data_IF_679408441953
#
_entry.id   IF_679408441953
#
_cell.length_a   1.000
_cell.length_b   1.000
_cell.length_c   1.000
_cell.angle_alpha   90.00
_cell.angle_beta   90.00
_cell.angle_gamma   90.00
#
_symmetry.space_group_name_H-M   'P 1'
#
loop_
_entity.id
_entity.type
_entity.pdbx_description
1 polymer ?
#
# COMPACT_ATOMS: atom_id res chain seq x y z
N UNK A 1 -2.98 3.39 -10.92
CA UNK A 1 -2.83 2.46 -12.30
C UNK A 1 -3.52 1.15 -12.45
N UNK A 2 -2.21 0.47 -11.94
CA UNK A 2 -2.09 -1.17 -12.16
C UNK A 2 -2.96 -2.30 -11.22
N UNK A 3 -3.52 -1.41 -9.69
CA UNK A 3 -4.71 -2.55 -9.00
C UNK A 3 -5.84 -1.62 -9.12
N UNK A 4 -5.82 -0.43 -9.67
CA UNK A 4 -7.70 0.30 -9.58
C UNK A 4 -7.66 0.38 -7.89
N UNK A 5 -6.61 1.24 -7.41
CA UNK A 5 -6.62 1.67 -5.79
C UNK A 5 -6.57 3.13 -5.87
N UNK A 6 -7.34 3.76 -4.95
CA UNK A 6 -8.21 5.24 -5.38
C UNK A 6 -7.89 6.36 -4.36
N UNK A 7 -7.29 5.61 -3.48
CA UNK A 7 -6.37 6.72 -2.71
C UNK A 7 -5.29 6.45 -1.73
N UNK A 8 -4.01 7.60 -2.02
CA UNK A 8 -2.31 7.48 -1.51
C UNK A 8 -2.60 8.16 -0.82
N UNK A 9 -1.86 8.51 0.10
CA UNK A 9 -1.77 9.32 1.11
C UNK A 9 -0.36 9.14 2.04
N UNK A 10 0.87 10.23 1.32
CA UNK A 10 1.87 10.13 1.95
C UNK A 10 1.93 11.19 3.12
N UNK A 11 2.55 10.28 4.00
CA UNK A 11 2.89 11.45 5.16
C UNK A 11 4.67 10.84 6.39
N UNK A 12 5.39 12.03 5.87
CA UNK A 12 6.96 11.34 6.05
C UNK A 12 7.18 10.66 5.73
N UNK A 13 7.45 9.23 6.24
CA UNK A 13 8.10 7.86 5.66
C UNK A 13 7.05 6.84 5.28
N UNK A 14 5.84 7.45 5.67
CA UNK A 14 4.67 6.33 5.87
C UNK A 14 3.77 6.63 4.58
N UNK A 15 3.07 5.51 3.85
CA UNK A 15 2.62 5.47 2.86
C UNK A 15 1.27 4.85 3.06
N UNK A 16 -0.02 5.58 2.59
CA UNK A 16 -1.42 4.84 2.86
C UNK A 16 -2.07 4.86 1.69
N UNK A 17 -2.88 3.16 1.75
CA UNK A 17 -3.28 3.10 0.04
C UNK A 17 -5.01 2.83 0.77
N UNK A 18 -5.69 2.69 -0.01
CA UNK A 18 -7.19 2.11 0.18
C UNK A 18 -7.99 2.08 -0.76
N UNK A 19 -8.68 0.72 -0.84
CA UNK A 19 -8.88 0.10 -2.07
C UNK A 19 -10.66 -0.06 -1.98
N UNK A 20 -11.76 0.63 -2.47
CA UNK A 20 -12.78 0.53 -2.71
C UNK A 20 -13.75 1.39 -2.35
N UNK A 21 -13.19 2.49 -2.42
CA UNK A 21 -13.49 4.28 -1.98
C UNK A 21 -12.82 5.45 -2.89
N UNK A 22 -13.89 5.83 -3.41
CA UNK A 22 -15.34 6.41 -2.68
C UNK A 22 -16.24 4.56 -4.03
N UNK A 23 -15.76 4.21 -5.11
CA UNK A 23 -16.40 3.14 -5.82
C UNK A 23 -16.16 2.04 -5.18
N UNK A 24 -16.87 0.94 -4.71
CA UNK A 24 -16.62 0.01 -4.00
C UNK A 24 -16.33 -1.01 -5.24
N UNK A 25 -15.66 -2.02 -4.70
CA UNK A 25 -15.42 -3.01 -5.39
C UNK A 25 -15.32 -4.44 -4.19
N UNK A 26 -15.71 -5.97 -5.04
CA UNK A 26 -15.94 -6.50 -3.98
C UNK A 26 -14.28 -7.57 -4.12
N UNK A 27 -13.49 -7.23 -5.05
CA UNK A 27 -11.60 -7.61 -4.38
C UNK A 27 -10.88 -6.81 -3.94
N UNK A 28 -11.36 -5.36 -3.06
CA UNK A 28 -10.54 -4.51 -2.36
C UNK A 28 -9.47 -5.01 -1.71
N UNK A 29 -9.89 -6.25 -0.83
CA UNK A 29 -8.47 -6.66 0.17
C UNK A 29 -7.38 -7.42 -0.90
N UNK A 30 -7.69 -8.21 -1.88
CA UNK A 30 -6.88 -9.20 -2.93
C UNK A 30 -6.33 -7.73 -3.66
N UNK A 31 -6.74 -7.12 -4.02
CA UNK A 31 -5.96 -5.87 -5.00
C UNK A 31 -4.88 -5.02 -3.71
N UNK A 32 -5.14 -5.28 -2.31
CA UNK A 32 -4.19 -4.63 -1.56
C UNK A 32 -3.23 -5.08 -1.07
N UNK A 33 -3.69 -6.63 -0.99
CA UNK A 33 -2.60 -7.65 -1.05
C UNK A 33 -1.20 -8.06 -1.71
N UNK A 34 -2.08 -8.05 -2.99
CA UNK A 34 -1.37 -7.85 -4.39
C UNK A 34 -0.39 -6.61 -4.20
N UNK A 35 -0.63 -5.33 -4.41
CA UNK A 35 0.16 -4.22 -3.92
C UNK A 35 1.18 -4.69 -2.88
N UNK A 36 0.65 -5.08 -1.84
CA UNK A 36 1.42 -5.44 -0.52
C UNK A 36 2.64 -5.76 -0.71
N UNK A 37 2.78 -7.06 -1.82
CA UNK A 37 3.67 -8.37 -1.81
C UNK A 37 4.48 -7.56 -3.15
N UNK A 38 3.93 -6.57 -3.98
CA UNK A 38 5.01 -5.92 -4.88
C UNK A 38 5.39 -5.20 -4.60
N UNK A 39 5.40 -3.94 -3.69
CA UNK A 39 5.94 -3.49 -2.60
C UNK A 39 7.16 -4.09 -1.86
N UNK A 40 6.87 -5.21 -1.24
CA UNK A 40 7.69 -5.65 -0.39
C UNK A 40 8.59 -6.18 -1.27
N UNK A 41 8.74 -7.00 -2.66
CA UNK A 41 9.30 -7.42 -3.80
C UNK A 41 10.36 -5.92 -3.76
N UNK A 42 9.77 -5.25 -4.55
CA UNK A 42 10.28 -3.53 -5.13
C UNK A 42 11.51 -3.60 -4.05
N UNK A 43 11.07 -3.42 -2.92
CA UNK A 43 12.15 -3.18 -1.66
C UNK A 43 13.01 -4.01 -0.95
N UNK A 44 12.85 -5.34 -1.70
CA UNK A 44 13.64 -6.70 -1.14
C UNK A 44 15.17 -5.88 -1.65
N UNK A 45 15.51 -5.74 -2.95
CA UNK A 45 16.70 -5.33 -2.93
C UNK A 45 17.32 -3.83 -2.93
N UNK A 46 16.37 -2.65 -1.75
CA UNK A 46 16.44 -1.60 -2.14
C UNK A 46 17.28 -0.73 -1.02
N UNK A 47 18.44 -0.53 -0.83
CA UNK A 47 19.45 -0.07 -0.20
C UNK A 47 19.64 1.90 0.06
N UNK A 48 19.80 1.49 1.58
CA UNK A 48 20.15 3.36 1.39
C UNK A 48 21.00 3.61 0.91
N UNK A 49 21.49 4.99 1.15
CA UNK A 49 23.05 5.84 0.74
C UNK A 49 24.18 5.38 1.51
N UNK A 50 23.99 4.40 2.85
CA UNK A 50 25.20 3.61 3.49
C UNK A 50 25.05 1.88 3.25
N UNK A 51 24.52 1.95 2.16
CA UNK A 51 24.18 0.26 1.52
C UNK A 51 23.47 -0.34 2.14
N UNK A 52 22.85 0.09 3.77
CA UNK A 52 21.53 -1.24 4.46
C UNK A 52 20.35 -1.14 3.79
N UNK A 53 19.61 -2.61 4.38
CA UNK A 53 18.81 -2.60 3.71
C UNK A 53 17.48 -1.51 4.10
N UNK A 54 16.93 -0.97 3.09
CA UNK A 54 15.74 -0.24 3.79
C UNK A 54 14.58 -0.77 4.31
N UNK A 55 14.46 -0.69 5.81
CA UNK A 55 13.30 -1.53 6.84
C UNK A 55 11.83 -0.98 6.39
N UNK A 56 10.93 -1.92 5.75
CA UNK A 56 9.97 -1.90 5.74
C UNK A 56 8.76 -2.76 6.88
N UNK A 57 7.62 -1.75 6.92
CA UNK A 57 6.21 -2.58 7.62
C UNK A 57 5.34 -2.42 6.98
N UNK A 58 4.93 -2.93 6.46
CA UNK A 58 3.47 -3.58 5.79
C UNK A 58 1.98 -3.92 7.06
N UNK A 59 1.19 -2.71 7.05
CA UNK A 59 -0.27 -2.96 7.99
C UNK A 59 -1.38 -2.83 6.89
N UNK A 60 -2.34 -4.00 7.35
CA UNK A 60 -3.77 -4.21 6.09
C UNK A 60 -5.03 -4.03 7.59
N UNK A 61 -5.70 -4.16 7.39
CA UNK A 61 -7.05 -3.72 8.08
C UNK A 61 -8.05 -3.74 7.05
N UNK A 62 -9.30 -3.99 7.18
CA UNK A 62 -10.80 -4.51 6.81
C UNK A 62 -11.83 -3.54 7.57
N UNK A 63 -12.36 -2.95 6.91
CA UNK A 63 -13.64 -2.47 7.65
C UNK A 63 -14.46 -1.07 6.96
N UNK A 64 -15.62 -0.70 7.81
CA UNK A 64 -16.20 0.37 7.40
C UNK A 64 -15.50 2.01 7.71
N UNK A 65 -15.10 2.68 6.55
CA UNK A 65 -14.22 4.18 6.57
C UNK A 65 -14.64 5.00 6.30
N UNK A 66 -14.66 5.84 6.75
CA UNK A 66 -15.04 7.59 7.08
C UNK A 66 -14.16 8.27 6.26
N UNK A 67 -14.18 8.60 4.27
CA UNK A 67 -13.19 9.14 3.94
C UNK A 67 -14.00 10.19 3.55
N UNK A 68 -13.33 11.49 3.89
CA UNK A 68 -13.10 13.34 3.80
C UNK A 68 -11.71 13.22 2.38
#
# INVERSE_FOLDING_TARGET
DRHGLEKVKSSGDSYMVVSGVPIPRPDHLEALAHLALEIAAAVADLKDSQGRDVPLRIGMAAGPVVAG
#
